data_IF_968075575149
#
_entry.id   IF_968075575149
#
_cell.length_a   1.000
_cell.length_b   1.000
_cell.length_c   1.000
_cell.angle_alpha   90.00
_cell.angle_beta   90.00
_cell.angle_gamma   90.00
#
_symmetry.space_group_name_H-M   'P 1'
#
loop_
_entity.id
_entity.type
_entity.pdbx_description
1 polymer ?
#
# COMPACT_ATOMS: atom_id res chain seq x y z
N UNK A 1 -10.90 -38.39 44.11
CA UNK A 1 -10.49 -38.80 42.36
C UNK A 1 -10.60 -36.74 42.19
N UNK A 2 -9.53 -36.78 41.64
CA UNK A 2 -8.88 -35.54 41.15
C UNK A 2 -10.37 -35.28 40.04
N UNK A 3 -10.21 -34.17 39.41
CA UNK A 3 -11.48 -33.68 38.56
C UNK A 3 -10.62 -32.36 38.14
N UNK A 4 -10.76 -32.62 36.57
CA UNK A 4 -10.07 -31.54 35.93
C UNK A 4 -11.28 -30.63 35.43
N UNK A 5 -10.90 -29.33 34.72
CA UNK A 5 -12.16 -28.40 34.79
C UNK A 5 -11.64 -27.72 33.67
N UNK A 6 -12.04 -27.23 32.47
CA UNK A 6 -11.68 -26.72 31.29
C UNK A 6 -11.37 -25.32 31.78
N UNK A 7 -9.99 -24.73 31.45
CA UNK A 7 -10.17 -23.09 31.40
C UNK A 7 -9.85 -22.24 30.04
N UNK A 8 -9.46 -20.99 30.63
CA UNK A 8 -9.44 -20.36 29.61
C UNK A 8 -8.76 -18.80 30.62
N UNK A 9 -8.07 -18.11 29.78
CA UNK A 9 -7.47 -16.99 29.85
C UNK A 9 -8.42 -15.82 29.30
N UNK A 10 -8.85 -14.51 30.26
CA UNK A 10 -9.77 -13.54 30.32
C UNK A 10 -9.00 -12.58 28.89
N UNK A 11 -7.88 -13.03 28.75
CA UNK A 11 -6.60 -11.77 27.66
C UNK A 11 -6.59 -12.93 26.96
N UNK A 12 -6.72 -11.92 25.47
CA UNK A 12 -5.83 -12.74 24.17
C UNK A 12 -4.82 -12.27 24.04
N UNK A 13 -4.03 -13.11 23.51
CA UNK A 13 -2.78 -13.22 22.56
C UNK A 13 -2.97 -11.95 21.36
N UNK A 14 -1.95 -11.42 21.27
CA UNK A 14 -2.05 -10.31 20.30
C UNK A 14 -0.99 -9.79 19.96
N UNK A 15 -0.74 -9.19 18.78
CA UNK A 15 0.91 -8.26 18.19
C UNK A 15 1.67 -7.98 19.45
N UNK A 16 0.44 -7.25 20.26
CA UNK A 16 0.49 -5.80 21.06
C UNK A 16 1.36 -6.95 22.56
N UNK A 17 0.54 -7.90 22.43
CA UNK A 17 0.35 -8.70 23.80
C UNK A 17 0.94 -10.30 23.51
N UNK A 18 2.09 -10.46 23.34
CA UNK A 18 2.59 -11.60 22.77
C UNK A 18 2.59 -13.09 24.18
N UNK A 19 2.45 -12.76 25.28
CA UNK A 19 2.36 -13.61 26.44
C UNK A 19 1.21 -13.89 27.24
N UNK A 20 0.50 -14.91 27.43
CA UNK A 20 -0.33 -15.15 28.15
C UNK A 20 -0.11 -16.46 29.02
N UNK A 21 0.31 -15.55 30.61
CA UNK A 21 0.39 -16.29 31.67
C UNK A 21 -1.08 -16.59 32.52
N UNK A 22 -0.98 -17.83 33.28
CA UNK A 22 -2.40 -18.69 34.74
C UNK A 22 -1.80 -19.75 35.23
N UNK A 23 -2.89 -20.71 36.04
CA UNK A 23 -2.82 -21.19 36.11
C UNK A 23 -4.05 -21.99 36.00
N UNK A 24 -3.82 -23.56 35.49
CA UNK A 24 -4.93 -24.40 35.06
C UNK A 24 -6.09 -24.95 36.28
N UNK A 25 -4.96 -25.28 37.50
CA UNK A 25 -4.96 -25.61 38.80
C UNK A 25 -6.56 -24.62 39.52
N UNK A 26 -6.32 -23.62 39.48
CA UNK A 26 -7.62 -22.77 40.01
C UNK A 26 -8.85 -22.92 40.35
N UNK A 27 -9.51 -23.92 39.29
CA UNK A 27 -10.64 -24.20 39.58
C UNK A 27 -11.03 -25.86 39.73
N UNK A 28 -9.91 -26.29 39.49
CA UNK A 28 -9.53 -27.97 39.39
C UNK A 28 -9.30 -28.68 40.97
N UNK A 29 -10.23 -29.97 41.17
CA UNK A 29 -9.63 -30.77 42.71
C UNK A 29 -8.94 -31.70 41.89
N UNK A 30 -7.52 -31.74 43.01
CA UNK A 30 -6.42 -32.42 42.92
C UNK A 30 -6.88 -33.67 43.49
N UNK A 31 -7.88 -34.01 44.14
CA UNK A 31 -7.89 -35.53 45.11
C UNK A 31 -7.37 -35.05 46.58
N UNK A 32 -7.57 -36.12 47.06
CA UNK A 32 -7.28 -36.41 48.46
C UNK A 32 -5.65 -37.26 48.61
N UNK A 33 -5.12 -37.29 47.54
CA UNK A 33 -3.73 -38.15 47.23
C UNK A 33 -2.51 -36.81 46.49
N UNK A 34 -2.06 -35.90 47.23
CA UNK A 34 -1.85 -34.66 46.51
C UNK A 34 -0.05 -35.44 46.46
N UNK A 35 0.19 -34.77 45.30
CA UNK A 35 1.97 -34.90 44.98
C UNK A 35 2.18 -33.38 45.20
N UNK A 36 3.25 -33.43 46.20
CA UNK A 36 3.71 -31.63 46.39
C UNK A 36 4.40 -30.80 45.57
N UNK A 37 4.65 -31.67 43.84
CA UNK A 37 5.34 -30.77 43.22
C UNK A 37 4.26 -30.41 42.14
N UNK A 38 2.95 -30.77 42.34
CA UNK A 38 2.15 -30.59 41.52
C UNK A 38 1.54 -31.39 40.68
N UNK A 39 0.29 -31.96 40.05
CA UNK A 39 -0.61 -32.94 39.66
C UNK A 39 -0.93 -32.58 38.77
N UNK A 40 -0.07 -31.89 37.74
CA UNK A 40 -0.05 -31.80 36.81
C UNK A 40 1.06 -32.63 35.55
N UNK A 41 0.76 -33.05 34.06
CA UNK A 41 2.37 -33.37 33.45
C UNK A 41 2.65 -32.46 32.91
N UNK A 42 3.55 -32.20 33.32
CA UNK A 42 4.55 -30.85 32.68
C UNK A 42 4.83 -30.95 31.05
N UNK A 43 4.89 -29.88 30.69
CA UNK A 43 5.77 -30.34 29.13
C UNK A 43 5.47 -28.76 28.20
N UNK A 44 5.85 -29.52 27.09
CA UNK A 44 5.72 -28.09 25.95
C UNK A 44 5.09 -28.42 24.41
N UNK A 45 4.05 -27.75 24.73
CA UNK A 45 3.12 -28.11 23.25
C UNK A 45 2.89 -27.19 22.15
N UNK A 46 3.23 -27.01 21.31
CA UNK A 46 3.10 -26.48 20.20
C UNK A 46 2.25 -26.44 19.52
N UNK A 47 1.22 -24.79 19.57
CA UNK A 47 -0.01 -25.34 19.12
C UNK A 47 -0.43 -24.75 17.63
N UNK A 48 -0.88 -24.01 17.10
CA UNK A 48 -1.47 -23.45 15.90
C UNK A 48 -0.72 -21.84 15.73
N UNK A 49 -0.31 -21.40 16.52
CA UNK A 49 -0.41 -19.44 16.31
C UNK A 49 0.99 -19.83 17.46
N UNK A 50 1.20 -20.48 18.36
CA UNK A 50 2.16 -20.36 19.49
C UNK A 50 2.61 -21.49 20.07
N UNK A 51 3.56 -21.22 21.00
CA UNK A 51 3.32 -21.99 22.02
C UNK A 51 3.39 -22.37 23.70
N UNK A 52 2.84 -23.12 24.03
CA UNK A 52 2.51 -23.50 25.45
C UNK A 52 3.59 -24.21 26.35
N UNK A 53 3.98 -23.68 27.43
CA UNK A 53 4.80 -24.24 28.35
C UNK A 53 4.06 -24.45 29.95
N UNK A 54 3.60 -25.45 30.24
CA UNK A 54 2.90 -26.33 31.01
C UNK A 54 4.06 -26.83 32.21
N UNK A 55 3.79 -25.87 33.44
CA UNK A 55 4.57 -26.82 34.80
C UNK A 55 3.74 -27.74 35.45
N UNK A 56 4.06 -28.65 36.50
CA UNK A 56 3.84 -29.77 37.08
C UNK A 56 2.47 -28.60 38.23
N UNK A 57 3.04 -27.67 38.66
CA UNK A 57 2.28 -26.81 39.78
C UNK A 57 0.95 -26.37 39.35
N UNK A 58 0.72 -26.58 37.36
CA UNK A 58 -0.47 -25.90 36.79
C UNK A 58 -0.13 -24.69 36.01
N UNK A 59 0.83 -24.12 36.57
CA UNK A 59 1.52 -22.74 35.85
C UNK A 59 1.76 -22.81 34.14
N UNK A 60 1.63 -21.92 34.15
CA UNK A 60 1.74 -21.78 32.65
C UNK A 60 1.93 -20.62 31.69
N UNK A 61 2.97 -20.89 30.75
CA UNK A 61 3.01 -19.47 29.81
C UNK A 61 2.63 -19.75 28.63
N UNK A 62 1.90 -19.37 27.78
CA UNK A 62 1.80 -19.36 25.79
C UNK A 62 2.39 -18.34 25.89
N UNK A 63 3.23 -18.15 24.43
CA UNK A 63 4.05 -17.27 23.75
C UNK A 63 3.55 -17.22 22.30
N UNK A 64 3.11 -16.63 21.65
CA UNK A 64 2.52 -16.09 20.64
C UNK A 64 3.89 -16.17 19.72
N UNK A 65 3.48 -16.51 18.71
CA UNK A 65 4.74 -16.71 17.46
C UNK A 65 3.90 -15.87 16.14
N UNK A 66 4.34 -14.40 16.15
CA UNK A 66 4.02 -13.63 15.36
C UNK A 66 4.59 -13.82 13.81
N UNK A 67 5.58 -14.85 13.59
CA UNK A 67 6.12 -15.04 12.44
C UNK A 67 5.38 -16.08 11.93
N UNK A 68 4.43 -16.65 12.55
CA UNK A 68 3.71 -18.00 12.18
C UNK A 68 3.23 -17.63 10.57
N UNK A 69 3.09 -18.61 9.76
CA UNK A 69 2.13 -18.85 8.57
C UNK A 69 0.82 -18.64 8.42
N UNK A 70 0.23 -19.54 9.76
CA UNK A 70 -1.33 -19.66 10.24
C UNK A 70 -1.63 -18.23 11.07
N UNK A 71 -0.97 -17.82 12.22
CA UNK A 71 -1.19 -16.41 12.46
C UNK A 71 -1.56 -15.17 11.17
N UNK A 72 -0.52 -15.15 10.39
CA UNK A 72 -0.49 -14.46 9.02
C UNK A 72 -1.71 -14.40 8.47
N UNK A 73 -1.98 -15.53 7.77
CA UNK A 73 -3.17 -15.98 7.68
C UNK A 73 -4.59 -15.31 8.24
N UNK A 74 -4.56 -15.22 9.51
CA UNK A 74 -5.65 -14.48 10.11
C UNK A 74 -5.97 -12.88 9.47
N UNK A 75 -4.91 -12.17 9.17
CA UNK A 75 -5.20 -10.97 8.55
C UNK A 75 -5.62 -9.86 10.01
N UNK A 76 -5.66 -8.85 9.60
CA UNK A 76 -6.08 -7.79 10.26
C UNK A 76 -7.85 -7.92 10.28
N UNK A 77 -8.03 -7.89 12.16
CA UNK A 77 -8.77 -8.28 12.82
C UNK A 77 -9.48 -9.74 12.70
N UNK A 78 -8.46 -9.88 12.19
CA UNK A 78 -8.79 -11.81 12.36
C UNK A 78 -8.64 -12.23 14.10
N UNK A 79 -9.30 -13.50 13.57
CA UNK A 79 -9.23 -14.16 15.01
C UNK A 79 -9.30 -15.44 14.90
N UNK A 80 -8.16 -16.66 15.77
CA UNK A 80 -7.93 -17.77 16.07
C UNK A 80 -7.93 -18.39 17.71
N UNK A 81 -7.61 -19.41 17.78
CA UNK A 81 -8.71 -20.39 18.92
C UNK A 81 -7.42 -21.39 19.07
N UNK A 82 -6.64 -21.70 20.42
CA UNK A 82 -5.72 -22.41 20.58
C UNK A 82 -6.75 -23.29 21.89
N UNK A 83 -6.25 -24.97 21.55
CA UNK A 83 -6.72 -25.45 22.23
C UNK A 83 -5.88 -26.84 22.77
N UNK A 84 -5.07 -27.20 24.28
CA UNK A 84 -4.31 -27.58 24.74
C UNK A 84 -5.16 -28.20 26.15
N UNK A 85 -5.17 -30.05 25.38
CA UNK A 85 -5.24 -30.54 26.21
C UNK A 85 -4.25 -30.74 27.23
N UNK A 86 -4.66 -31.14 28.97
CA UNK A 86 -3.73 -31.05 29.60
C UNK A 86 -4.37 -32.29 30.61
N UNK A 87 -3.49 -33.54 31.36
CA UNK A 87 -3.68 -34.21 32.31
C UNK A 87 -3.38 -33.98 33.91
N UNK A 88 -4.46 -34.41 34.76
CA UNK A 88 -3.73 -34.10 35.92
C UNK A 88 -3.67 -35.66 36.34
N UNK A 89 -2.81 -35.84 37.50
CA UNK A 89 -2.47 -37.50 37.64
C UNK A 89 -2.20 -37.63 38.97
N UNK A 90 -3.10 -38.13 40.54
CA UNK A 90 -2.48 -38.52 41.71
C UNK A 90 -1.25 -39.20 41.89
N UNK A 91 -1.22 -39.62 43.45
CA UNK A 91 0.13 -40.27 43.51
C UNK A 91 0.05 -41.66 43.41
N UNK A 92 -1.49 -42.49 43.40
CA UNK A 92 -1.49 -43.70 42.89
C UNK A 92 -1.80 -44.18 41.45
N UNK A 93 -2.27 -42.56 40.50
CA UNK A 93 -1.71 -42.84 39.37
C UNK A 93 -3.70 -42.74 38.31
N UNK A 94 -4.09 -42.62 39.16
CA UNK A 94 -5.35 -42.31 38.72
C UNK A 94 -5.43 -41.00 37.53
N UNK A 95 -5.51 -40.59 36.53
CA UNK A 95 -5.85 -39.26 35.57
C UNK A 95 -7.35 -38.58 35.33
N UNK A 96 -7.78 -37.58 35.19
CA UNK A 96 -8.21 -36.24 34.80
C UNK A 96 -7.55 -35.71 33.72
N UNK A 97 -8.53 -35.42 32.96
CA UNK A 97 -8.15 -34.43 31.73
C UNK A 97 -9.30 -33.47 31.20
N UNK A 98 -8.43 -32.20 30.96
CA UNK A 98 -9.50 -30.99 30.81
C UNK A 98 -8.52 -29.88 29.69
N UNK A 99 -9.26 -29.16 29.26
CA UNK A 99 -9.20 -28.54 28.05
C UNK A 99 -9.05 -26.92 28.68
N UNK A 100 -7.52 -26.29 27.80
CA UNK A 100 -7.10 -24.96 28.11
C UNK A 100 -7.37 -24.64 26.81
N UNK A 101 -8.06 -23.20 26.57
CA UNK A 101 -8.73 -23.03 25.50
C UNK A 101 -8.04 -21.28 25.91
N UNK A 102 -7.41 -21.15 24.49
CA UNK A 102 -6.74 -19.37 24.52
C UNK A 102 -7.32 -18.66 23.27
N UNK A 103 -7.70 -17.35 23.37
CA UNK A 103 -8.18 -16.77 22.41
C UNK A 103 -6.18 -15.81 21.32
N UNK A 104 -6.65 -16.18 20.58
CA UNK A 104 -5.75 -15.33 19.83
C UNK A 104 -6.06 -14.40 18.74
N UNK A 105 -5.94 -13.29 18.25
CA UNK A 105 -6.11 -12.39 17.53
C UNK A 105 -5.29 -11.25 16.97
N UNK A 106 -5.28 -10.98 15.55
CA UNK A 106 -4.24 -10.46 14.78
C UNK A 106 -4.73 -9.17 14.66
N UNK A 107 -4.15 -8.37 14.87
CA UNK A 107 -4.38 -6.58 14.92
C UNK A 107 -4.02 -6.00 13.77
N UNK A 108 -3.17 -6.80 12.93
CA UNK A 108 -2.58 -5.51 11.86
C UNK A 108 -3.58 -6.07 10.35
N UNK A 109 -3.91 -4.07 10.58
CA UNK A 109 -4.79 -3.84 9.49
C UNK A 109 -3.98 -3.69 7.92
N UNK A 110 -4.97 -3.60 6.97
CA UNK A 110 -4.77 -3.91 5.72
C UNK A 110 -3.90 -2.03 5.36
N UNK A 111 -3.62 -1.49 4.48
CA UNK A 111 -2.86 -0.55 4.31
C UNK A 111 -4.04 0.14 3.44
N UNK A 112 -4.63 0.77 2.83
CA UNK A 112 -5.76 1.09 1.81
C UNK A 112 -5.33 2.48 1.14
N UNK A 113 -5.14 2.87 -0.10
CA UNK A 113 -5.08 3.89 -1.00
C UNK A 113 -6.31 3.96 -1.41
N UNK A 114 -6.92 5.85 -1.44
CA UNK A 114 -8.24 5.62 -1.91
C UNK A 114 -8.39 6.78 -2.78
N UNK A 115 -9.40 7.62 -3.62
CA UNK A 115 -8.92 8.71 -4.46
C UNK A 115 -7.98 8.84 -5.31
N UNK A 116 -7.09 7.47 -5.85
CA UNK A 116 -6.67 7.55 -7.21
C UNK A 116 -7.12 7.29 -7.90
N UNK A 117 -7.93 6.12 -7.97
CA UNK A 117 -8.39 5.31 -9.10
C UNK A 117 -10.14 6.36 -9.52
N UNK A 118 -10.41 7.66 -8.93
CA UNK A 118 -11.50 8.09 -9.53
C UNK A 118 -11.56 8.56 -10.82
N UNK A 119 -12.55 8.23 -11.34
CA UNK A 119 -12.80 9.45 -13.11
C UNK A 119 -12.45 10.36 -12.58
N UNK A 120 -11.88 11.20 -13.31
CA UNK A 120 -11.58 12.84 -12.99
C UNK A 120 -10.53 13.11 -11.69
N UNK A 121 -10.07 11.95 -11.15
CA UNK A 121 -8.54 12.41 -10.16
C UNK A 121 -7.21 12.37 -11.09
N UNK A 122 -7.54 12.39 -12.61
CA UNK A 122 -6.57 12.80 -13.34
C UNK A 122 -6.34 14.13 -13.30
N UNK A 123 -5.29 14.90 -13.35
CA UNK A 123 -4.75 16.24 -13.34
C UNK A 123 -4.74 16.03 -14.74
N UNK A 124 -5.48 17.28 -15.41
CA UNK A 124 -5.29 17.84 -17.25
C UNK A 124 -4.59 19.30 -16.54
N UNK A 125 -3.45 19.22 -17.84
CA UNK A 125 -2.68 20.57 -17.59
C UNK A 125 -2.74 20.59 -19.00
N UNK A 126 -2.71 22.14 -19.75
CA UNK A 126 -2.55 22.26 -21.01
C UNK A 126 -1.35 22.78 -21.82
N UNK A 127 -0.68 22.56 -22.22
CA UNK A 127 -0.05 23.18 -23.03
C UNK A 127 0.15 24.82 -23.23
N UNK A 128 -1.14 25.17 -23.78
CA UNK A 128 -1.37 26.39 -24.00
C UNK A 128 -1.02 26.82 -22.81
N UNK A 129 -1.12 26.95 -22.01
CA UNK A 129 -0.43 27.52 -20.50
C UNK A 129 0.97 27.97 -20.05
N UNK A 130 1.46 27.46 -20.98
CA UNK A 130 3.42 27.21 -21.09
C UNK A 130 3.39 28.56 -21.50
N UNK A 131 4.79 29.31 -20.64
CA UNK A 131 5.15 30.84 -20.65
C UNK A 131 5.43 31.42 -22.22
N UNK A 132 5.33 30.28 -23.28
CA UNK A 132 5.48 30.32 -24.51
C UNK A 132 4.15 30.09 -25.31
N UNK A 133 3.04 29.20 -24.32
CA UNK A 133 2.24 29.06 -24.89
C UNK A 133 1.25 29.83 -25.59
N UNK A 134 0.11 29.25 -26.03
CA UNK A 134 -1.30 30.32 -27.08
C UNK A 134 -2.01 31.13 -26.41
N UNK A 135 -1.97 30.88 -24.82
CA UNK A 135 -2.69 31.25 -23.99
C UNK A 135 -1.74 31.27 -22.49
N UNK A 136 -0.86 31.80 -22.37
CA UNK A 136 0.03 31.78 -20.81
C UNK A 136 -0.98 31.98 -19.84
N UNK A 137 -1.11 30.83 -18.67
CA UNK A 137 -1.78 30.89 -17.40
C UNK A 137 -1.08 29.86 -16.38
N UNK A 138 -0.01 30.37 -15.75
CA UNK A 138 1.09 30.00 -14.63
C UNK A 138 0.30 28.89 -13.68
N UNK A 139 -0.79 29.68 -13.21
CA UNK A 139 -1.70 29.36 -12.42
C UNK A 139 -2.45 28.40 -12.93
N UNK A 140 -2.41 27.88 -13.90
CA UNK A 140 -3.49 26.87 -14.62
C UNK A 140 -2.16 25.51 -14.71
N UNK A 141 -1.12 26.10 -14.78
CA UNK A 141 -0.08 24.52 -14.52
C UNK A 141 -0.23 23.79 -13.16
N UNK A 142 -0.57 24.52 -12.06
CA UNK A 142 -0.54 24.04 -11.12
C UNK A 142 -1.90 23.37 -10.40
N UNK A 143 -1.82 22.15 -10.56
CA UNK A 143 -2.91 21.37 -10.08
C UNK A 143 -2.58 20.88 -8.74
N UNK A 144 -3.78 20.83 -7.87
CA UNK A 144 -3.92 20.31 -6.66
C UNK A 144 -5.17 19.01 -6.89
N UNK A 145 -4.93 17.76 -6.32
CA UNK A 145 -5.56 16.75 -5.76
C UNK A 145 -5.62 16.17 -4.23
N UNK A 146 -5.89 15.97 -4.24
CA UNK A 146 -6.40 15.07 -3.13
C UNK A 146 -6.35 13.53 -2.92
N UNK A 147 -6.12 12.30 -1.97
CA UNK A 147 -6.20 10.96 -2.05
C UNK A 147 -6.30 10.76 -0.40
N UNK A 148 -6.58 10.02 -0.28
CA UNK A 148 -6.82 9.16 1.11
C UNK A 148 -6.62 7.76 1.60
N UNK A 149 -5.21 7.91 2.61
CA UNK A 149 -4.19 6.80 3.06
C UNK A 149 -4.93 6.59 4.61
N UNK A 150 -5.57 5.27 4.62
CA UNK A 150 -5.81 4.39 5.83
C UNK A 150 -4.93 3.60 6.23
N UNK A 151 -4.36 3.76 7.18
CA UNK A 151 -2.77 2.93 7.88
C UNK A 151 -2.89 2.92 8.73
N UNK A 152 -4.16 1.86 9.47
CA UNK A 152 -3.96 2.14 11.08
C UNK A 152 -3.49 1.44 12.25
N UNK A 153 -1.85 0.82 11.76
CA UNK A 153 -1.05 0.61 12.17
C UNK A 153 -0.07 1.08 12.01
N UNK A 154 0.01 2.06 11.38
CA UNK A 154 0.90 3.57 11.09
C UNK A 154 1.56 3.49 9.77
N UNK A 155 1.30 4.70 9.30
CA UNK A 155 2.48 4.74 7.86
C UNK A 155 3.69 4.82 8.02
N UNK A 156 4.42 3.56 7.25
CA UNK A 156 5.98 3.74 7.94
C UNK A 156 6.53 5.06 6.54
N UNK A 157 6.21 4.34 5.37
CA UNK A 157 6.57 5.53 3.98
C UNK A 157 5.18 5.47 2.73
N UNK A 158 5.65 6.81 2.53
CA UNK A 158 4.66 7.44 1.21
C UNK A 158 5.44 7.76 0.24
N UNK A 159 5.51 6.90 -0.62
CA UNK A 159 7.13 6.84 -1.73
C UNK A 159 6.74 8.53 -2.24
N UNK A 160 7.92 8.64 -2.87
CA UNK A 160 8.13 10.41 -4.08
C UNK A 160 7.86 9.38 -5.83
N UNK A 161 7.76 9.60 -6.10
CA UNK A 161 7.60 9.58 -7.46
C UNK A 161 8.70 9.87 -7.95
N UNK A 162 9.47 9.37 -8.93
CA UNK A 162 10.61 10.13 -10.36
C UNK A 162 9.68 11.16 -10.32
N UNK A 163 10.61 12.72 -10.77
CA UNK A 163 10.53 13.68 -11.60
C UNK A 163 10.05 13.55 -13.36
N UNK A 164 9.03 13.41 -13.44
CA UNK A 164 8.55 13.51 -14.90
C UNK A 164 9.83 14.09 -15.68
N UNK A 165 10.19 13.20 -16.85
CA UNK A 165 11.29 13.02 -17.89
C UNK A 165 11.34 14.20 -18.53
N UNK A 166 11.21 15.37 -18.59
CA UNK A 166 10.60 16.27 -19.05
C UNK A 166 9.14 16.63 -19.60
N UNK A 167 9.03 17.26 -20.79
CA UNK A 167 8.10 17.07 -21.81
C UNK A 167 7.83 16.00 -22.84
N UNK A 168 6.82 15.23 -22.35
CA UNK A 168 6.24 13.90 -23.14
C UNK A 168 5.59 13.99 -23.68
N UNK A 169 4.60 13.27 -24.43
CA UNK A 169 3.14 13.52 -24.90
C UNK A 169 2.11 12.10 -24.57
N UNK A 170 1.42 12.44 -24.21
CA UNK A 170 0.28 11.76 -23.50
C UNK A 170 0.42 10.38 -22.28
N UNK A 171 -0.46 10.74 -21.31
CA UNK A 171 -0.11 9.89 -20.33
C UNK A 171 1.23 9.65 -19.19
N UNK A 172 0.82 10.33 -18.35
CA UNK A 172 2.18 10.21 -17.46
C UNK A 172 1.89 9.32 -16.06
N UNK A 173 2.07 8.04 -15.75
CA UNK A 173 1.79 7.31 -14.95
C UNK A 173 2.63 7.04 -13.31
N UNK A 174 2.16 7.90 -12.55
CA UNK A 174 2.91 8.17 -11.35
C UNK A 174 2.91 6.63 -10.27
N UNK A 175 3.32 6.24 -9.88
CA UNK A 175 2.45 4.61 -9.24
C UNK A 175 3.36 5.24 -7.57
N UNK A 176 1.68 5.36 -6.66
CA UNK A 176 2.25 5.81 -5.81
C UNK A 176 1.74 4.22 -5.17
N UNK A 177 2.69 4.20 -3.60
CA UNK A 177 2.65 3.01 -2.55
C UNK A 177 2.65 3.44 -1.51
N UNK A 178 1.58 3.09 -0.48
CA UNK A 178 1.81 2.83 0.51
C UNK A 178 2.59 1.90 1.31
N UNK A 179 3.09 1.81 2.63
CA UNK A 179 3.64 0.52 3.00
C UNK A 179 3.59 0.80 4.83
N UNK A 180 2.95 -0.36 5.10
CA UNK A 180 2.34 0.37 6.99
C UNK A 180 3.77 -1.05 7.48
N UNK A 181 3.59 -0.90 8.40
CA UNK A 181 4.45 -1.29 10.01
C UNK A 181 5.15 -2.90 9.67
N UNK A 182 4.08 -3.40 9.18
CA UNK A 182 3.43 -5.54 9.26
C UNK A 182 4.03 -5.26 8.05
N UNK A 183 4.68 -4.21 6.76
CA UNK A 183 4.87 -4.96 5.78
C UNK A 183 4.10 -4.65 4.19
N UNK A 184 2.68 -4.94 4.77
CA UNK A 184 1.42 -4.71 3.61
C UNK A 184 1.85 -3.46 2.93
N UNK A 185 1.17 -3.80 1.89
CA UNK A 185 1.17 -2.44 1.20
C UNK A 185 0.34 -2.45 0.28
N UNK A 186 -0.16 -1.38 -0.74
CA UNK A 186 -1.26 -0.73 -1.21
C UNK A 186 -0.58 0.17 -2.28
N UNK A 187 -1.23 0.10 -3.61
CA UNK A 187 -0.54 0.65 -4.73
C UNK A 187 -2.02 1.22 -5.62
N UNK A 188 -1.70 2.28 -6.07
CA UNK A 188 -2.64 3.27 -7.06
C UNK A 188 -1.64 4.06 -7.94
N UNK A 189 -2.50 4.46 -9.01
CA UNK A 189 -2.08 5.36 -9.77
C UNK A 189 -2.26 6.91 -9.84
N UNK A 190 -1.14 7.82 -9.91
CA UNK A 190 -1.70 9.42 -10.08
C UNK A 190 -1.29 9.26 -11.72
N UNK A 191 -2.26 10.08 -12.27
CA UNK A 191 -2.21 9.57 -13.80
C UNK A 191 -2.22 11.61 -13.96
N UNK A 192 -1.40 12.12 -15.20
CA UNK A 192 -1.24 12.99 -15.42
C UNK A 192 -1.36 13.31 -17.32
N UNK A 193 -2.67 13.91 -17.55
CA UNK A 193 -2.41 14.19 -19.16
C UNK A 193 -1.94 15.49 -19.48
N UNK A 194 -1.67 15.29 -20.21
CA UNK A 194 -0.99 16.73 -21.00
C UNK A 194 -1.66 17.07 -22.38
N UNK A 195 -2.62 17.91 -22.25
CA UNK A 195 -3.33 18.06 -23.66
C UNK A 195 -2.68 19.12 -24.44
N UNK A 196 -2.38 18.79 -25.37
CA UNK A 196 -1.34 19.65 -26.60
C UNK A 196 -2.83 20.21 -27.50
N UNK A 197 -2.90 21.53 -28.12
CA UNK A 197 -3.71 22.18 -28.88
C UNK A 197 -3.08 22.59 -29.99
N UNK A 198 -3.93 22.25 -31.32
CA UNK A 198 -3.39 22.21 -32.55
C UNK A 198 -3.36 23.22 -33.36
N UNK A 199 -2.23 23.71 -34.35
CA UNK A 199 -2.60 25.25 -35.21
C UNK A 199 -3.85 24.78 -35.76
N UNK A 200 -4.63 25.99 -36.47
CA UNK A 200 -6.08 25.55 -37.28
C UNK A 200 -5.79 26.99 -38.12
N UNK A 201 -5.66 26.50 -39.54
CA UNK A 201 -5.63 27.11 -40.58
C UNK A 201 -6.98 27.64 -41.22
N UNK A 202 -7.50 28.86 -41.42
CA UNK A 202 -8.95 29.31 -41.69
C UNK A 202 -8.72 30.26 -43.53
N UNK A 203 -9.69 29.66 -44.31
CA UNK A 203 -9.79 30.07 -45.86
C UNK A 203 -9.49 30.83 -46.07
N UNK A 204 -8.61 32.13 -46.28
CA UNK A 204 -8.62 33.34 -46.36
C UNK A 204 -9.46 33.96 -47.75
N UNK A 205 -10.52 34.88 -47.82
CA UNK A 205 -11.00 35.74 -49.10
C UNK A 205 -10.71 37.13 -49.25
N UNK A 206 -10.65 37.22 -50.18
CA UNK A 206 -10.49 38.80 -50.65
C UNK A 206 -10.85 39.13 -51.96
N UNK A 207 -11.18 40.17 -53.06
CA UNK A 207 -11.72 40.68 -53.87
C UNK A 207 -10.96 41.94 -54.09
N UNK A 208 -10.79 42.08 -55.93
CA UNK A 208 -10.21 43.42 -56.01
C UNK A 208 -10.91 43.82 -57.49
N UNK A 209 -10.65 45.01 -57.49
CA UNK A 209 -11.80 45.26 -58.74
C UNK A 209 -10.36 45.52 -59.72
N UNK A 210 -10.71 45.19 -61.02
CA UNK A 210 -9.40 45.76 -62.22
C UNK A 210 -8.40 46.91 -62.05
N UNK A 211 -7.20 46.88 -62.37
CA UNK A 211 -6.00 48.20 -61.50
C UNK A 211 -6.32 48.21 -60.37
N UNK A 212 -6.74 47.19 -59.47
CA UNK A 212 -6.49 47.82 -58.06
C UNK A 212 -5.45 46.43 -57.10
N UNK A 213 -4.75 46.92 -56.26
CA UNK A 213 -4.23 45.71 -55.40
C UNK A 213 -4.98 45.38 -54.54
N UNK A 214 -4.57 43.90 -53.76
CA UNK A 214 -4.90 43.46 -52.43
C UNK A 214 -3.96 43.86 -51.33
N UNK A 215 -3.60 43.63 -50.46
CA UNK A 215 -2.49 43.63 -49.63
C UNK A 215 -3.39 42.69 -48.26
N UNK A 216 -3.43 41.96 -47.53
CA UNK A 216 -3.59 41.29 -46.40
C UNK A 216 -2.44 40.26 -45.96
N UNK A 217 -2.70 39.29 -44.85
CA UNK A 217 -1.58 38.40 -44.46
C UNK A 217 -2.79 36.77 -44.07
N UNK A 218 -2.33 36.56 -45.18
CA UNK A 218 -3.07 34.72 -44.57
C UNK A 218 -3.06 34.20 -43.02
N UNK A 219 -2.21 34.37 -42.31
CA UNK A 219 -2.36 34.31 -40.70
C UNK A 219 -3.44 35.10 -40.28
N UNK A 220 -4.11 36.27 -40.65
CA UNK A 220 -5.24 37.29 -39.73
C UNK A 220 -6.10 36.70 -39.39
N UNK A 221 -6.83 35.14 -39.77
CA UNK A 221 -8.00 34.67 -39.60
C UNK A 221 -7.53 33.31 -39.28
N UNK A 222 -5.89 32.99 -38.90
CA UNK A 222 -6.03 31.57 -38.47
C UNK A 222 -5.83 31.46 -36.76
N UNK A 223 -5.85 30.39 -36.21
CA UNK A 223 -5.66 29.73 -34.63
C UNK A 223 -4.32 29.25 -35.03
N UNK A 224 -3.09 29.95 -34.06
CA UNK A 224 -1.80 29.27 -33.77
C UNK A 224 -1.93 28.69 -32.51
N UNK A 225 -1.29 27.32 -32.46
CA UNK A 225 -1.11 26.84 -31.44
C UNK A 225 0.22 26.66 -30.61
N UNK A 226 0.35 26.65 -29.37
CA UNK A 226 0.91 26.69 -28.33
C UNK A 226 2.33 26.72 -29.01
N UNK A 227 2.91 26.15 -29.65
CA UNK A 227 3.93 26.50 -30.01
C UNK A 227 4.85 27.55 -31.21
N UNK A 228 3.73 28.58 -31.09
CA UNK A 228 3.91 29.25 -32.08
C UNK A 228 4.64 30.46 -30.55
N UNK A 229 5.85 31.61 -31.15
CA UNK A 229 7.15 32.23 -30.38
C UNK A 229 5.59 33.56 -31.12
N UNK A 230 5.60 34.44 -30.03
CA UNK A 230 5.28 36.14 -29.76
C UNK A 230 5.40 36.48 -31.03
N UNK A 231 6.96 36.35 -31.84
CA UNK A 231 6.82 36.77 -33.13
C UNK A 231 6.07 36.20 -34.33
N UNK A 232 5.34 35.52 -34.25
CA UNK A 232 4.34 34.68 -35.08
C UNK A 232 5.27 33.20 -36.18
N UNK A 233 6.56 33.05 -35.40
CA UNK A 233 7.04 32.05 -36.27
C UNK A 233 7.24 30.96 -35.50
N UNK A 234 6.27 29.80 -36.56
CA UNK A 234 6.87 28.33 -35.41
C UNK A 234 7.70 28.26 -34.94
N UNK A 235 8.16 27.36 -34.15
CA UNK A 235 9.04 26.88 -33.66
C UNK A 235 9.05 25.14 -34.55
N UNK A 236 9.99 25.17 -35.40
CA UNK A 236 10.03 23.65 -36.37
C UNK A 236 10.84 22.61 -35.31
N UNK A 237 10.00 22.28 -34.77
CA UNK A 237 10.76 21.19 -33.89
C UNK A 237 11.84 20.39 -34.29
N UNK A 238 12.89 20.64 -34.69
CA UNK A 238 14.48 20.26 -34.58
C UNK A 238 14.28 18.84 -34.09
N UNK A 239 13.47 18.06 -34.45
CA UNK A 239 14.09 16.72 -33.85
C UNK A 239 15.61 16.25 -34.46
N UNK A 240 16.60 16.50 -33.33
CA UNK A 240 17.66 16.42 -33.18
C UNK A 240 17.91 14.55 -33.38
N UNK A 241 17.51 13.86 -34.62
CA UNK A 241 18.75 13.09 -35.15
C UNK A 241 20.01 13.38 -35.14
N UNK A 242 20.64 13.10 -33.85
CA UNK A 242 22.43 13.15 -34.01
C UNK A 242 22.40 11.71 -34.76
N UNK A 243 23.25 12.16 -36.19
CA UNK A 243 24.07 11.65 -36.84
C UNK A 243 24.85 11.22 -35.85
N UNK A 244 24.86 9.78 -35.61
CA UNK A 244 26.65 9.45 -35.29
C UNK A 244 27.36 8.64 -36.74
N UNK A 245 28.09 9.79 -37.21
CA UNK A 245 29.30 9.55 -38.14
C UNK A 245 30.13 8.62 -37.83
N UNK A 246 30.01 7.25 -38.07
CA UNK A 246 31.56 6.43 -37.89
C UNK A 246 32.36 6.70 -38.86
N UNK A 247 33.48 7.35 -38.28
CA UNK A 247 35.13 7.50 -38.87
C UNK A 247 35.76 6.04 -38.46
N UNK A 248 35.40 4.93 -39.20
CA UNK A 248 36.65 4.22 -38.74
C UNK A 248 37.64 4.57 -40.36
N UNK A 249 38.56 4.80 -39.22
CA UNK A 249 40.01 4.90 -40.04
C UNK A 249 40.96 3.77 -40.09
N UNK A 250 41.00 3.34 -41.40
CA UNK A 250 41.62 2.03 -41.68
C UNK A 250 42.59 2.29 -42.87
N UNK A 251 43.83 1.98 -42.34
CA UNK A 251 45.08 1.71 -42.72
C UNK A 251 46.50 2.90 -42.72
N UNK A 252 47.16 2.38 -42.65
CA UNK A 252 48.58 1.74 -42.76
C UNK A 252 49.05 1.77 -41.61
#
# INVERSE_FOLDING_TARGET
>A
MAMAVNDSNATTATEQHLELSGNVLTNDIQGADRIPSGPVVAGTFVGTYGTLVLAADGSYTYTLNTNDPDFKNLHGGGSGVENFTYTLKDADGDTSTATLTLNVSNLDDPVTLGGLDVKGGELTVYEKNLADGSAPNPDALTQSGTFTVTAPDGLQTLNSHANGDGANSLSEHFTVTATDTDGSTATGSLDVNIVDDLPKANPDAASVVEGGTVSGNVLDNDTSGADVRADGRYVHHHHYHRRARLLADRRA
#
